data_IF_746022020771
#
_entry.id   IF_746022020771
#
_cell.length_a   1.000
_cell.length_b   1.000
_cell.length_c   1.000
_cell.angle_alpha   90.00
_cell.angle_beta   90.00
_cell.angle_gamma   90.00
#
_symmetry.space_group_name_H-M   'P 1'
#
loop_
_entity.id
_entity.type
_entity.pdbx_description
1 polymer ?
#
# COMPACT_ATOMS: atom_id res chain seq x y z
N UNK A 1 -2.53 0.36 26.01
CA UNK A 1 -1.97 1.08 24.80
C UNK A 1 -3.10 -0.08 23.94
N UNK A 2 -3.64 0.92 22.93
CA UNK A 2 -4.96 -0.03 22.26
C UNK A 2 -4.16 -0.66 20.93
N UNK A 3 -3.83 -1.87 20.63
CA UNK A 3 -3.23 -2.52 20.01
C UNK A 3 -3.46 -2.19 18.57
N UNK A 4 -4.53 -1.67 18.33
CA UNK A 4 -4.83 -1.91 16.65
C UNK A 4 -5.23 -0.85 16.35
N UNK A 5 -4.97 0.55 16.63
CA UNK A 5 -5.62 1.96 16.28
C UNK A 5 -4.84 2.42 14.76
N UNK A 6 -5.87 2.10 13.87
CA UNK A 6 -5.92 3.08 12.25
C UNK A 6 -5.20 4.20 12.40
N UNK A 7 -3.99 4.76 11.75
CA UNK A 7 -3.63 5.87 12.08
C UNK A 7 -4.13 6.70 11.29
N UNK A 8 -4.45 8.15 12.16
CA UNK A 8 -5.33 9.18 11.78
C UNK A 8 -4.74 9.70 10.18
N UNK A 9 -6.24 10.19 9.70
CA UNK A 9 -5.79 10.82 8.33
C UNK A 9 -4.94 11.87 8.11
N UNK A 10 -4.52 11.70 7.04
CA UNK A 10 -3.34 12.30 6.45
C UNK A 10 -3.66 13.65 5.76
N UNK A 11 -3.72 14.96 5.81
CA UNK A 11 -3.96 15.82 5.40
C UNK A 11 -3.09 16.97 4.59
N UNK A 12 -2.06 17.03 4.84
CA UNK A 12 -0.64 17.84 4.35
C UNK A 12 0.82 17.77 5.06
N UNK A 13 0.34 18.04 6.41
CA UNK A 13 1.38 17.97 7.48
C UNK A 13 1.89 17.12 8.27
N UNK A 14 3.17 16.83 8.67
CA UNK A 14 3.66 15.65 9.30
C UNK A 14 3.28 14.79 8.77
N UNK A 15 3.99 14.69 7.79
CA UNK A 15 4.01 13.37 6.81
C UNK A 15 5.26 12.07 7.36
N UNK A 16 5.98 12.75 8.07
CA UNK A 16 7.13 11.85 8.12
C UNK A 16 6.09 10.70 10.04
N UNK A 17 5.80 11.13 10.59
CA UNK A 17 5.06 10.83 11.58
C UNK A 17 4.09 10.01 10.79
N UNK A 18 2.95 10.13 10.22
CA UNK A 18 1.89 9.58 9.32
C UNK A 18 2.36 8.45 8.65
N UNK A 19 3.28 8.90 8.11
CA UNK A 19 3.87 7.59 8.05
C UNK A 19 4.23 6.54 8.17
N UNK A 20 5.13 7.13 9.54
CA UNK A 20 5.56 5.55 10.16
C UNK A 20 4.70 5.11 10.75
N UNK A 21 3.66 5.64 11.17
CA UNK A 21 2.66 5.04 11.37
C UNK A 21 1.30 4.38 10.88
N UNK A 22 1.52 4.81 9.69
CA UNK A 22 0.62 4.05 8.68
C UNK A 22 1.89 2.40 8.35
N UNK A 23 3.22 2.86 8.60
CA UNK A 23 3.88 1.52 7.94
C UNK A 23 3.83 0.68 8.68
N UNK A 24 3.72 0.61 9.98
CA UNK A 24 3.70 0.00 11.21
C UNK A 24 2.38 -0.40 11.38
N UNK A 25 1.03 0.43 10.87
CA UNK A 25 -0.43 -0.22 10.77
C UNK A 25 -0.30 -1.49 9.73
N UNK A 26 0.23 -1.11 8.32
CA UNK A 26 0.57 -2.01 7.33
C UNK A 26 1.32 -3.20 8.03
N UNK A 27 2.30 -2.97 8.71
CA UNK A 27 3.14 -4.33 8.86
C UNK A 27 2.07 -5.29 9.83
N UNK A 28 1.57 -4.77 10.63
CA UNK A 28 1.08 -5.86 11.46
C UNK A 28 -0.47 -5.84 10.79
N UNK A 29 -0.50 -5.80 9.95
CA UNK A 29 -1.45 -6.68 8.99
C UNK A 29 -1.18 -7.27 7.54
N UNK A 30 0.40 -7.48 7.94
CA UNK A 30 1.57 -8.38 7.21
C UNK A 30 0.88 -7.52 5.41
N UNK A 31 0.94 -6.26 5.04
CA UNK A 31 0.46 -6.15 4.14
C UNK A 31 2.08 -5.16 3.74
N UNK A 32 3.26 -4.75 4.54
CA UNK A 32 3.85 -3.98 4.15
C UNK A 32 5.07 -3.79 3.02
N UNK A 33 4.93 -5.43 2.58
CA UNK A 33 5.95 -6.20 1.36
C UNK A 33 4.94 -5.51 -0.07
N UNK A 34 3.45 -5.66 0.42
CA UNK A 34 3.17 -4.72 -1.24
C UNK A 34 3.87 -3.12 -1.34
N UNK A 35 4.34 -2.84 -0.86
CA UNK A 35 4.97 -1.06 -0.71
C UNK A 35 6.25 -1.53 -1.61
N UNK A 36 6.75 -2.27 -1.83
CA UNK A 36 8.33 -2.63 -2.52
C UNK A 36 8.22 -4.02 -3.35
N UNK A 37 7.62 -4.93 -3.03
CA UNK A 37 7.79 -5.63 -3.69
C UNK A 37 6.84 -6.09 -4.89
N UNK A 38 7.58 -6.68 -6.15
CA UNK A 38 6.74 -7.00 -7.32
C UNK A 38 5.99 -8.13 -7.24
N UNK A 39 5.26 -8.27 -8.07
CA UNK A 39 4.20 -8.96 -8.59
C UNK A 39 4.93 -10.54 -8.67
N UNK A 40 4.71 -11.91 -8.27
CA UNK A 40 4.91 -12.56 -8.44
C UNK A 40 5.61 -13.06 -10.24
N UNK A 41 6.31 -13.37 -10.37
CA UNK A 41 6.76 -13.53 -11.46
C UNK A 41 6.62 -15.81 -12.24
N UNK A 42 5.89 -15.68 -13.03
CA UNK A 42 5.66 -17.07 -13.82
C UNK A 42 6.65 -17.31 -14.61
N UNK A 43 6.80 -18.58 -14.88
CA UNK A 43 7.65 -19.22 -16.44
C UNK A 43 6.58 -20.18 -16.68
N UNK A 44 6.09 -19.72 -17.93
CA UNK A 44 5.78 -21.30 -18.45
C UNK A 44 6.02 -22.11 -18.46
N UNK A 45 7.17 -22.53 -18.44
CA UNK A 45 7.81 -24.24 -18.30
C UNK A 45 7.97 -25.02 -17.09
N UNK A 46 7.73 -23.90 -15.88
CA UNK A 46 7.94 -24.27 -14.72
C UNK A 46 6.55 -24.94 -13.42
N UNK A 47 5.63 -24.22 -14.13
CA UNK A 47 4.27 -24.07 -12.94
C UNK A 47 2.74 -24.17 -13.45
N UNK A 48 2.21 -25.11 -13.04
CA UNK A 48 1.02 -24.96 -13.29
C UNK A 48 0.00 -24.11 -13.71
N UNK A 49 -0.48 -23.77 -14.64
CA UNK A 49 -1.77 -22.90 -15.12
C UNK A 49 -2.67 -22.20 -13.86
N UNK A 50 -3.25 -23.48 -12.90
CA UNK A 50 -4.12 -23.13 -12.36
C UNK A 50 -3.17 -22.02 -10.74
N UNK A 51 -2.53 -22.95 -10.59
CA UNK A 51 -1.39 -22.50 -9.41
C UNK A 51 -1.03 -20.88 -10.06
N UNK A 52 -0.46 -20.84 -10.95
CA UNK A 52 -0.16 -19.59 -10.77
C UNK A 52 -1.11 -18.37 -11.18
N UNK A 53 -2.42 -18.73 -11.67
CA UNK A 53 -3.35 -18.15 -11.61
C UNK A 53 -3.94 -17.48 -10.31
N UNK A 54 -4.08 -18.19 -9.21
CA UNK A 54 -4.44 -18.65 -7.87
C UNK A 54 -3.23 -17.64 -7.34
N UNK A 55 -2.34 -17.76 -7.73
CA UNK A 55 -1.19 -16.67 -7.07
C UNK A 55 -1.26 -15.31 -7.34
N UNK A 56 -1.21 -15.24 -8.52
CA UNK A 56 -1.50 -13.80 -9.20
C UNK A 56 -2.67 -12.92 -8.64
N UNK A 57 -4.15 -13.82 -8.60
CA UNK A 57 -4.88 -13.25 -8.11
C UNK A 57 -5.17 -13.24 -6.06
N UNK A 58 -4.23 -14.05 -5.65
CA UNK A 58 -4.06 -13.23 -3.97
C UNK A 58 -2.95 -12.56 -3.70
N UNK A 59 -2.06 -11.92 -4.90
CA UNK A 59 -1.52 -11.26 -5.16
C UNK A 59 -2.44 -9.72 -5.23
N UNK A 60 -3.20 -9.80 -6.58
CA UNK A 60 -3.59 -8.79 -6.69
C UNK A 60 -4.54 -8.19 -5.63
N UNK A 61 -5.70 -8.97 -5.42
CA UNK A 61 -6.50 -8.90 -3.71
C UNK A 61 -6.05 -8.30 -2.46
N UNK A 62 -4.08 -8.72 -2.51
CA UNK A 62 -3.87 -8.12 -1.29
C UNK A 62 -3.35 -6.58 -1.31
N UNK A 63 -2.51 -6.94 -3.01
CA UNK A 63 -2.49 -5.42 -3.24
C UNK A 63 -3.40 -3.67 -3.47
N UNK A 64 -4.44 -4.37 -3.53
CA UNK A 64 -5.77 -4.04 -3.94
C UNK A 64 -5.89 -3.25 -2.31
N UNK A 65 -5.95 -4.58 -1.65
CA UNK A 65 -6.24 -4.00 0.18
C UNK A 65 -4.92 -3.31 0.79
N UNK A 66 -3.54 -3.65 0.73
CA UNK A 66 -3.11 -2.81 0.66
C UNK A 66 -3.13 -1.09 0.32
N UNK A 67 -3.54 -1.19 -0.97
CA UNK A 67 -3.76 0.44 -1.64
C UNK A 67 -4.84 0.97 -0.99
N UNK A 68 -5.93 0.21 -0.60
CA UNK A 68 -7.22 1.20 0.13
C UNK A 68 -6.97 1.31 1.58
N UNK A 69 -5.57 0.81 2.28
CA UNK A 69 -5.48 1.61 3.39
C UNK A 69 -4.93 2.23 3.20
N UNK A 70 -4.19 2.74 2.70
CA UNK A 70 -2.94 3.82 2.53
C UNK A 70 -4.54 5.06 1.89
N UNK A 71 -4.94 4.82 1.01
CA UNK A 71 -6.00 5.88 0.46
C UNK A 71 -6.68 6.04 1.43
N UNK A 72 -7.56 4.88 2.32
CA UNK A 72 -8.40 5.57 2.88
C UNK A 72 -8.17 5.75 4.46
N UNK A 73 -6.34 6.01 4.85
CA UNK A 73 -5.75 6.82 5.73
C UNK A 73 -5.47 8.12 5.11
N UNK A 74 -5.97 8.64 3.92
CA UNK A 74 -5.74 10.40 3.58
C UNK A 74 -7.21 10.88 3.48
N UNK A 75 -6.84 12.04 3.63
CA UNK A 75 -8.33 13.14 3.46
C UNK A 75 -8.66 12.77 1.93
N UNK A 76 -9.93 13.20 2.05
CA UNK A 76 -11.11 13.16 1.14
C UNK A 76 -10.55 13.70 -0.51
N UNK A 77 -9.83 14.91 0.04
CA UNK A 77 -9.59 15.76 -1.28
C UNK A 77 -7.86 14.78 -1.62
N UNK A 78 -6.90 14.24 -0.92
CA UNK A 78 -5.94 13.41 -1.24
C UNK A 78 -6.42 12.28 -2.28
N UNK A 79 -7.59 11.44 -1.22
CA UNK A 79 -8.03 10.39 -1.91
C UNK A 79 -8.68 10.56 -3.26
N UNK A 80 -9.16 11.08 -3.61
CA UNK A 80 -9.30 11.83 -5.00
C UNK A 80 -8.50 11.64 -5.77
N UNK A 81 -7.26 12.58 -6.04
CA UNK A 81 -6.53 12.95 -6.29
C UNK A 81 -5.14 11.32 -6.93
N UNK A 82 -4.56 10.84 -5.49
CA UNK A 82 -4.06 9.63 -5.24
C UNK A 82 -4.89 8.42 -5.74
N UNK A 83 -6.19 8.08 -5.78
CA UNK A 83 -7.36 6.99 -6.46
C UNK A 83 -6.49 6.45 -7.64
N UNK A 84 -6.33 7.21 -8.09
CA UNK A 84 -5.64 6.48 -9.60
C UNK A 84 -4.69 5.81 -9.85
N UNK A 85 -3.87 5.31 -8.92
CA UNK A 85 -2.54 4.56 -8.52
C UNK A 85 -3.62 3.49 -8.81
N UNK A 86 -2.52 2.36 -9.65
CA UNK A 86 -3.00 1.19 -9.57
C UNK A 86 -2.21 0.04 -8.46
N UNK A 87 -1.22 0.52 -8.16
CA UNK A 87 -0.27 -0.38 -6.64
C UNK A 87 -0.29 0.25 -5.93
N UNK A 88 -0.16 -0.19 -4.65
CA UNK A 88 0.01 0.14 -3.26
C UNK A 88 1.62 0.43 -3.51
N UNK A 89 2.62 0.22 -3.70
CA UNK A 89 3.92 0.53 -4.33
C UNK A 89 4.37 2.06 -4.85
N UNK A 90 3.44 2.41 -5.92
CA UNK A 90 2.99 3.49 -6.92
C UNK A 90 2.88 4.73 -5.97
N UNK A 91 1.50 4.30 -5.39
CA UNK A 91 1.09 5.29 -4.71
C UNK A 91 1.68 5.77 -2.88
N UNK A 92 2.34 4.89 -2.81
CA UNK A 92 3.08 5.01 -1.50
C UNK A 92 4.73 5.74 -1.76
N UNK A 93 5.72 5.31 -3.45
CA UNK A 93 6.58 5.95 -3.78
C UNK A 93 6.52 7.69 -4.03
N UNK A 94 4.62 8.13 -4.42
CA UNK A 94 4.71 9.42 -4.53
C UNK A 94 3.96 9.95 -3.77
N UNK A 95 3.76 9.10 -2.57
CA UNK A 95 3.33 10.08 -1.32
C UNK A 95 4.88 10.43 -0.76
N UNK A 96 5.69 9.57 -0.41
CA UNK A 96 6.97 9.59 -0.43
C UNK A 96 7.83 11.01 -1.43
N UNK A 97 8.02 10.91 -1.95
CA UNK A 97 8.30 11.82 -3.00
C UNK A 97 8.10 13.11 -3.08
N UNK A 98 6.58 13.45 -2.94
CA UNK A 98 5.52 14.66 -2.72
C UNK A 98 5.87 15.44 -1.44
N UNK A 99 6.02 14.57 -0.11
CA UNK A 99 5.85 15.22 1.07
C UNK A 99 6.61 15.18 2.03
N UNK A 100 8.25 14.04 1.75
CA UNK A 100 9.19 13.64 1.91
C UNK A 100 10.39 15.21 2.08
N UNK A 101 10.27 16.09 1.22
CA UNK A 101 10.93 16.99 0.94
C UNK A 101 10.37 17.96 1.71
N UNK A 102 9.00 18.23 2.17
CA UNK A 102 8.53 19.50 2.60
C UNK A 102 8.08 19.27 4.42
N UNK A 103 8.57 18.06 4.88
CA UNK A 103 8.19 18.01 6.16
C UNK A 103 9.38 17.66 7.08
#
# INVERSE_FOLDING_TARGET
MNRNEKPAKFTTKNFKTWQQKMLFYLTMLNMAKFLKDDPPIFREDEEDTITSFNIAEAWNNSNFLCRNYILNSLSDELYDVYSIKKRAEELWELLDHKYKRNS
#
